data_IF_229956878326
#
_entry.id   IF_229956878326
#
_cell.length_a   1.000
_cell.length_b   1.000
_cell.length_c   1.000
_cell.angle_alpha   90.00
_cell.angle_beta   90.00
_cell.angle_gamma   90.00
#
_symmetry.space_group_name_H-M   'P 1'
#
loop_
_entity.id
_entity.type
_entity.pdbx_description
1 polymer ?
#
# COMPACT_ATOMS: atom_id res chain seq x y z
N UNK A 1 6.87 -2.45 5.30
CA UNK A 1 7.38 -2.06 5.86
C UNK A 1 8.67 -2.10 6.17
N UNK A 2 8.83 -2.47 7.23
CA UNK A 2 10.63 -3.02 7.82
C UNK A 2 11.27 -3.66 6.96
N UNK A 3 10.67 -4.69 6.57
CA UNK A 3 11.40 -5.45 5.31
C UNK A 3 11.91 -4.95 3.46
N UNK A 4 11.21 -4.02 4.01
CA UNK A 4 11.29 -3.14 2.11
C UNK A 4 12.62 -2.08 2.86
N UNK A 5 11.83 -1.03 3.85
CA UNK A 5 13.19 -0.17 4.01
C UNK A 5 14.57 -0.95 4.48
N UNK A 6 14.78 -2.23 5.09
CA UNK A 6 15.73 -2.83 5.00
C UNK A 6 16.15 -3.25 3.80
N UNK A 7 15.29 -4.05 2.73
CA UNK A 7 15.85 -3.86 1.62
C UNK A 7 15.91 -3.21 0.65
N UNK A 8 15.90 -1.65 0.85
CA UNK A 8 16.06 -0.95 0.22
C UNK A 8 17.67 0.05 0.70
N UNK A 9 17.30 0.59 1.83
CA UNK A 9 18.88 1.38 2.49
C UNK A 9 19.75 0.10 2.55
N UNK A 10 19.69 -1.36 2.60
CA UNK A 10 20.62 -1.84 3.45
C UNK A 10 21.12 -1.99 4.88
N UNK A 11 20.50 -1.45 5.54
CA UNK A 11 21.08 -0.55 6.97
C UNK A 11 20.23 -0.85 7.68
N UNK A 12 20.86 -1.54 9.03
CA UNK A 12 20.27 -1.95 10.38
C UNK A 12 19.76 -0.34 10.80
N UNK A 13 18.67 -0.64 12.16
CA UNK A 13 18.18 0.13 12.29
C UNK A 13 19.02 0.18 14.13
N UNK A 14 19.65 1.17 14.41
CA UNK A 14 20.65 1.48 15.50
C UNK A 14 19.48 1.22 16.88
N UNK A 15 19.60 0.39 17.47
CA UNK A 15 18.44 0.23 18.46
C UNK A 15 19.17 0.78 19.94
N UNK A 16 20.14 0.62 20.08
CA UNK A 16 21.44 1.85 21.40
C UNK A 16 22.05 2.77 21.20
N UNK A 17 21.63 3.85 22.09
CA UNK A 17 22.34 4.61 22.32
C UNK A 17 23.26 5.21 23.36
N UNK A 18 24.73 5.40 23.24
CA UNK A 18 25.81 5.36 24.51
C UNK A 18 25.83 6.74 24.69
N UNK A 19 25.58 7.54 25.92
CA UNK A 19 25.11 8.71 26.06
C UNK A 19 26.86 8.43 27.61
N UNK A 20 27.61 9.65 27.02
CA UNK A 20 28.67 10.14 27.92
C UNK A 20 28.16 10.85 28.99
N UNK A 21 27.80 10.60 30.22
CA UNK A 21 27.62 11.53 31.24
C UNK A 21 28.69 12.23 32.31
N UNK A 22 29.47 12.78 32.35
CA UNK A 22 30.35 13.54 33.21
C UNK A 22 29.72 13.24 34.74
N UNK A 23 30.20 12.66 36.03
CA UNK A 23 30.12 12.36 37.15
C UNK A 23 30.84 13.57 37.84
N UNK A 24 30.27 14.30 38.52
CA UNK A 24 31.33 14.83 39.92
C UNK A 24 31.25 14.16 41.11
N UNK A 25 32.28 13.20 40.96
CA UNK A 25 32.60 13.14 42.66
C UNK A 25 31.93 13.84 43.95
N UNK A 26 31.18 14.26 44.65
CA UNK A 26 30.77 14.37 45.55
C UNK A 26 31.08 13.51 46.85
N UNK A 27 32.48 13.23 46.79
CA UNK A 27 33.05 13.02 48.23
C UNK A 27 34.65 13.21 48.63
N UNK A 28 34.58 14.54 48.99
CA UNK A 28 36.12 15.06 49.42
C UNK A 28 35.42 15.82 50.71
N UNK A 29 35.19 15.20 51.72
CA UNK A 29 34.91 16.40 53.07
C UNK A 29 36.24 16.16 53.18
N UNK A 30 37.27 17.68 53.09
CA UNK A 30 38.47 17.86 53.66
C UNK A 30 39.41 18.42 52.72
N UNK A 31 39.49 19.32 52.79
CA UNK A 31 40.52 20.65 52.18
C UNK A 31 40.50 20.31 50.45
N UNK A 32 40.21 21.81 50.20
CA UNK A 32 41.70 22.69 48.95
C UNK A 32 40.86 21.97 47.69
N UNK A 33 40.04 23.07 46.74
CA UNK A 33 40.22 23.73 45.44
C UNK A 33 41.22 22.89 45.00
N UNK A 34 41.51 22.15 44.61
CA UNK A 34 42.16 21.64 42.79
C UNK A 34 41.78 20.42 42.01
N UNK A 35 41.32 20.44 41.19
CA UNK A 35 41.45 19.72 39.73
C UNK A 35 39.98 18.78 40.37
N UNK A 36 38.66 18.63 40.01
CA UNK A 36 38.00 17.42 40.18
C UNK A 36 37.59 16.94 38.88
N UNK A 37 38.48 15.65 38.88
CA UNK A 37 38.81 15.18 37.63
C UNK A 37 37.39 14.31 37.11
N UNK A 38 36.75 14.84 36.17
CA UNK A 38 35.16 14.32 36.17
C UNK A 38 35.55 13.16 35.12
N UNK A 39 35.33 12.31 35.53
CA UNK A 39 34.79 10.43 35.24
C UNK A 39 33.92 10.49 34.10
N UNK A 40 34.68 9.92 32.57
CA UNK A 40 33.10 9.78 32.22
C UNK A 40 32.57 8.31 32.32
N UNK A 41 31.42 8.75 33.01
CA UNK A 41 30.18 6.98 32.80
C UNK A 41 29.56 7.01 31.22
N UNK A 42 29.39 5.92 31.26
CA UNK A 42 28.82 5.61 29.81
C UNK A 42 27.09 5.24 30.82
N UNK A 43 26.00 5.39 29.88
CA UNK A 43 24.87 4.89 30.64
C UNK A 43 24.27 4.82 28.33
N UNK A 44 23.82 3.27 28.57
CA UNK A 44 23.05 2.87 27.48
C UNK A 44 21.85 2.94 27.55
N UNK A 45 20.85 3.35 26.51
CA UNK A 45 19.72 3.88 26.11
C UNK A 45 19.31 2.62 25.29
N UNK A 46 18.17 2.15 25.30
CA UNK A 46 17.56 1.35 24.15
C UNK A 46 16.48 2.76 23.43
N UNK A 47 16.57 2.58 22.11
CA UNK A 47 15.40 3.37 21.03
C UNK A 47 14.71 2.10 20.17
N UNK A 48 13.49 2.52 20.73
CA UNK A 48 12.26 1.64 20.07
C UNK A 48 11.31 2.32 19.21
N UNK A 49 11.04 1.83 18.42
CA UNK A 49 9.95 2.01 17.69
C UNK A 49 8.63 1.27 17.48
N UNK A 50 7.56 2.04 18.36
CA UNK A 50 6.11 1.54 18.99
C UNK A 50 5.39 2.06 17.73
N UNK A 51 4.59 1.08 17.26
CA UNK A 51 2.82 1.21 17.01
C UNK A 51 1.43 1.11 17.41
N UNK A 52 1.20 2.37 17.86
CA UNK A 52 0.39 1.97 18.83
C UNK A 52 -1.20 2.40 18.01
N UNK A 53 -1.85 1.52 17.81
CA UNK A 53 -3.51 1.52 17.79
C UNK A 53 -4.22 2.31 18.19
N UNK A 54 -4.87 3.43 17.53
CA UNK A 54 -6.00 4.02 18.13
C UNK A 54 -7.47 3.86 17.78
N UNK A 55 -8.27 3.06 18.66
CA UNK A 55 -9.62 2.22 18.10
C UNK A 55 -10.31 3.29 17.71
N UNK A 56 -9.86 4.70 18.08
CA UNK A 56 -10.77 6.19 17.73
C UNK A 56 -10.30 7.11 16.72
N UNK A 57 -9.38 7.39 16.19
CA UNK A 57 -8.64 8.02 15.05
C UNK A 57 -9.49 7.59 14.17
N UNK A 58 -9.21 8.95 13.71
CA UNK A 58 -10.44 8.90 11.79
C UNK A 58 -9.34 8.14 10.93
N UNK A 59 -10.46 7.46 10.28
CA UNK A 59 -9.55 6.92 9.25
C UNK A 59 -8.41 7.70 8.53
N UNK A 60 -6.99 7.23 8.76
CA UNK A 60 -6.12 8.52 7.57
C UNK A 60 -5.14 9.07 8.50
N UNK A 61 -5.52 9.02 10.14
CA UNK A 61 -5.31 10.07 10.54
C UNK A 61 -4.05 9.66 11.43
N UNK A 62 -2.53 9.44 10.98
CA UNK A 62 -1.65 9.08 11.50
C UNK A 62 -0.61 10.33 11.90
N UNK A 63 -0.44 9.86 13.08
CA UNK A 63 -0.11 11.32 14.71
C UNK A 63 1.45 10.63 15.04
N UNK A 64 2.27 11.03 14.60
CA UNK A 64 3.88 10.84 14.79
C UNK A 64 4.68 11.50 15.74
N UNK A 65 5.04 10.85 17.13
CA UNK A 65 5.64 11.45 18.10
C UNK A 65 7.25 10.91 18.54
N UNK A 66 8.19 11.37 18.52
CA UNK A 66 9.36 11.39 19.02
C UNK A 66 9.58 11.68 20.54
N UNK A 67 9.36 10.78 21.57
CA UNK A 67 10.47 11.41 22.74
C UNK A 67 11.26 10.81 23.42
N UNK A 68 12.18 11.65 23.48
CA UNK A 68 13.26 11.19 23.28
C UNK A 68 13.99 10.14 22.54
N UNK A 69 13.67 8.96 22.54
CA UNK A 69 14.96 8.00 21.50
C UNK A 69 13.83 7.44 21.29
N UNK A 70 12.39 7.75 21.82
CA UNK A 70 11.57 6.17 21.38
C UNK A 70 10.45 7.35 19.90
N UNK A 71 9.99 6.12 19.50
CA UNK A 71 8.89 6.84 18.11
C UNK A 71 7.87 6.32 18.13
N UNK A 72 6.95 7.06 18.48
CA UNK A 72 5.52 6.52 18.50
C UNK A 72 4.46 7.21 16.95
N UNK A 73 4.57 5.65 16.61
CA UNK A 73 3.62 5.84 15.05
C UNK A 73 1.90 5.72 15.90
N UNK A 74 1.05 6.29 15.98
CA UNK A 74 -0.36 6.25 16.39
C UNK A 74 -1.10 6.60 15.16
N UNK A 75 -1.76 5.11 14.98
CA UNK A 75 -2.19 4.75 13.42
C UNK A 75 -3.88 4.37 13.57
N UNK A 76 -5.01 4.48 13.21
CA UNK A 76 -6.13 3.97 12.95
C UNK A 76 -6.18 2.25 13.15
N UNK A 77 -6.87 1.50 13.25
CA UNK A 77 -7.11 -0.17 13.72
C UNK A 77 -6.82 -0.51 12.18
N UNK A 78 -7.17 0.08 11.10
CA UNK A 78 -7.56 -0.47 9.49
C UNK A 78 -6.17 -0.17 9.49
N UNK A 79 -5.01 0.80 9.56
CA UNK A 79 -3.90 1.48 8.67
C UNK A 79 -2.53 0.36 8.25
N UNK A 80 -3.19 0.37 6.66
CA UNK A 80 -2.07 -0.51 6.10
C UNK A 80 -0.94 -0.24 6.60
N UNK A 81 -0.25 -1.34 7.05
CA UNK A 81 1.71 -1.04 7.63
C UNK A 81 2.36 -0.44 6.51
N UNK A 82 2.22 -0.83 5.09
CA UNK A 82 2.46 -0.50 4.29
C UNK A 82 2.59 1.35 3.34
N UNK A 83 1.28 2.01 4.22
CA UNK A 83 1.46 3.40 3.80
C UNK A 83 2.43 4.20 3.89
N UNK A 84 2.44 4.74 3.15
CA UNK A 84 3.29 5.93 2.96
C UNK A 84 3.86 6.49 4.06
N UNK A 85 3.06 6.91 5.17
CA UNK A 85 3.10 7.91 6.02
C UNK A 85 4.03 6.86 6.66
N UNK A 86 3.54 5.62 7.67
CA UNK A 86 3.79 5.09 8.66
C UNK A 86 5.85 4.27 8.31
N UNK A 87 6.06 4.12 6.42
CA UNK A 87 7.13 3.64 6.53
C UNK A 87 7.96 4.89 6.47
N UNK A 88 7.58 6.04 6.34
CA UNK A 88 8.49 7.60 6.34
C UNK A 88 8.83 7.67 7.78
N UNK A 89 7.83 7.58 8.94
CA UNK A 89 7.90 7.52 10.64
C UNK A 89 9.63 6.34 10.59
N UNK A 90 8.86 5.40 10.20
CA UNK A 90 10.30 4.43 10.35
C UNK A 90 11.65 4.85 9.31
N UNK A 91 11.62 5.01 8.35
CA UNK A 91 12.40 6.00 7.55
C UNK A 91 13.64 6.80 8.74
N UNK A 92 12.55 7.57 9.22
CA UNK A 92 13.51 8.72 10.29
C UNK A 92 13.80 8.06 11.28
N UNK A 93 13.14 6.96 11.87
CA UNK A 93 13.73 6.09 13.16
C UNK A 93 15.35 5.35 12.60
N UNK A 94 15.29 5.12 11.40
CA UNK A 94 16.72 4.60 10.95
C UNK A 94 17.80 5.24 10.73
N UNK A 95 17.43 6.53 9.72
CA UNK A 95 18.16 8.08 9.86
C UNK A 95 18.86 8.44 10.52
N UNK A 96 17.72 8.94 12.01
CA UNK A 96 18.31 10.27 12.74
C UNK A 96 19.73 9.52 13.46
N UNK A 97 20.00 8.54 13.86
CA UNK A 97 21.43 7.90 14.25
C UNK A 97 22.07 7.99 13.69
N UNK A 98 22.23 7.64 11.98
CA UNK A 98 22.71 8.07 11.11
C UNK A 98 23.18 9.50 10.70
N UNK A 99 23.11 10.87 10.93
CA UNK A 99 23.04 11.85 11.02
C UNK A 99 23.52 12.54 12.63
N UNK A 100 23.56 11.75 13.66
CA UNK A 100 24.54 12.28 15.10
C UNK A 100 25.47 11.20 15.03
N UNK A 101 26.09 10.02 14.05
CA UNK A 101 27.09 8.95 13.79
C UNK A 101 28.08 10.34 12.87
N UNK A 102 27.34 10.95 12.07
CA UNK A 102 28.39 11.61 11.30
C UNK A 102 28.22 13.02 11.43
N UNK A 103 28.18 13.56 12.37
CA UNK A 103 27.62 14.86 12.77
C UNK A 103 28.90 15.95 12.63
N UNK A 104 30.02 15.78 12.48
CA UNK A 104 31.62 15.88 12.42
C UNK A 104 31.86 16.39 10.86
N UNK A 105 30.77 15.44 9.96
CA UNK A 105 30.92 15.22 8.28
C UNK A 105 29.95 16.44 7.96
N UNK A 106 28.90 16.64 8.14
CA UNK A 106 28.00 17.09 7.78
C UNK A 106 28.29 18.37 8.59
N UNK A 107 28.97 18.89 9.83
CA UNK A 107 29.58 20.13 10.29
C UNK A 107 30.72 20.65 9.10
N UNK A 108 31.29 19.62 8.49
CA UNK A 108 32.73 19.86 7.58
C UNK A 108 31.81 20.70 6.73
N UNK A 109 30.76 20.72 6.49
CA UNK A 109 29.41 20.89 5.37
C UNK A 109 28.96 22.27 5.66
N UNK A 110 28.83 22.40 6.96
CA UNK A 110 27.98 23.46 7.17
C UNK A 110 27.71 24.78 6.27
N UNK A 111 28.95 25.33 5.67
CA UNK A 111 29.02 26.67 4.98
C UNK A 111 28.21 26.54 3.73
N UNK A 112 28.46 25.53 3.07
CA UNK A 112 27.75 25.03 2.10
C UNK A 112 26.08 24.79 2.11
N UNK A 113 25.59 23.85 2.94
CA UNK A 113 24.38 23.78 3.68
C UNK A 113 23.58 25.23 3.88
N UNK A 114 24.50 25.95 4.64
CA UNK A 114 23.90 26.75 4.99
C UNK A 114 23.40 28.04 3.53
N UNK A 115 24.13 28.03 3.11
CA UNK A 115 23.91 29.08 1.63
C UNK A 115 22.77 28.35 1.24
N UNK A 116 22.70 27.07 0.36
CA UNK A 116 21.60 26.34 0.09
C UNK A 116 20.12 26.80 0.71
N UNK A 117 20.01 26.60 2.08
CA UNK A 117 18.78 26.85 3.01
C UNK A 117 18.99 28.75 3.17
N UNK A 118 19.72 29.64 3.68
CA UNK A 118 19.25 31.05 2.87
C UNK A 118 18.98 31.11 1.87
N UNK A 119 19.32 30.39 0.65
CA UNK A 119 18.41 31.01 -0.71
C UNK A 119 16.90 30.67 -0.80
N UNK A 120 16.58 29.31 -0.10
CA UNK A 120 15.56 29.04 0.06
C UNK A 120 14.58 29.68 1.15
N UNK A 121 14.78 30.16 1.99
CA UNK A 121 15.26 31.29 3.46
C UNK A 121 14.16 32.69 2.75
N UNK A 122 15.33 32.84 1.42
CA UNK A 122 15.01 34.35 0.75
C UNK A 122 13.80 34.24 -0.34
N UNK A 123 14.01 33.16 -0.92
CA UNK A 123 12.73 32.77 -1.87
C UNK A 123 11.67 32.70 -1.23
N UNK A 124 11.26 32.56 0.43
CA UNK A 124 9.43 32.79 1.08
C UNK A 124 9.13 31.58 1.87
N UNK A 125 10.45 30.50 1.80
CA UNK A 125 10.14 29.15 2.64
C UNK A 125 10.72 29.16 3.70
N UNK A 126 9.44 28.25 4.62
CA UNK A 126 9.56 28.42 5.83
C UNK A 126 10.26 27.06 6.20
N UNK A 127 11.78 27.21 6.31
CA UNK A 127 12.77 26.53 6.46
C UNK A 127 13.58 26.64 7.83
N UNK A 128 13.99 25.29 7.95
CA UNK A 128 14.91 25.70 9.59
C UNK A 128 16.50 25.65 8.79
N UNK A 129 17.07 26.28 9.58
CA UNK A 129 18.50 26.94 9.38
C UNK A 129 19.51 25.84 9.90
N UNK A 130 18.62 24.77 10.74
CA UNK A 130 19.51 23.81 11.06
C UNK A 130 19.88 22.74 10.08
N UNK A 131 21.23 22.90 9.88
CA UNK A 131 21.79 21.79 8.59
C UNK A 131 21.67 20.20 9.18
N UNK A 132 21.68 20.21 9.98
CA UNK A 132 21.77 18.48 10.72
C UNK A 132 20.30 18.58 10.35
N UNK A 133 19.37 19.05 10.82
CA UNK A 133 17.27 18.71 10.63
C UNK A 133 17.53 18.84 8.58
N UNK A 134 17.97 19.92 8.01
CA UNK A 134 18.43 19.29 6.48
C UNK A 134 18.58 18.39 5.64
N UNK A 135 19.87 17.88 6.10
CA UNK A 135 20.29 16.62 5.65
C UNK A 135 19.57 15.86 6.00
N UNK A 136 18.91 15.59 7.36
CA UNK A 136 18.46 14.15 7.44
C UNK A 136 16.63 14.09 7.27
N UNK A 137 15.89 15.72 6.63
CA UNK A 137 14.80 15.55 6.24
C UNK A 137 15.10 15.17 4.59
N UNK A 138 16.33 15.69 4.21
CA UNK A 138 17.37 15.62 2.47
C UNK A 138 16.80 14.42 2.09
N UNK A 139 17.37 13.34 3.08
CA UNK A 139 17.96 12.04 3.25
C UNK A 139 16.60 11.30 3.26
N UNK A 140 15.69 11.57 4.18
CA UNK A 140 14.12 10.81 4.33
C UNK A 140 13.43 11.16 2.85
N UNK A 141 13.11 12.16 2.62
CA UNK A 141 12.60 12.93 1.38
C UNK A 141 13.10 11.86 0.23
N UNK A 142 14.43 11.69 0.02
CA UNK A 142 14.85 10.96 -1.25
C UNK A 142 14.52 9.94 -1.46
N UNK A 143 15.04 9.21 0.33
CA UNK A 143 14.26 7.39 0.31
C UNK A 143 13.10 7.43 0.12
N UNK A 144 12.01 8.26 0.76
CA UNK A 144 10.38 7.53 0.80
C UNK A 144 10.29 7.71 -1.25
N UNK A 145 10.60 9.08 -1.88
CA UNK A 145 10.33 9.06 -2.87
C UNK A 145 11.05 8.02 -4.13
N UNK A 146 12.48 7.76 -3.58
CA UNK A 146 12.60 6.77 -4.30
C UNK A 146 12.47 5.17 -4.87
N UNK A 147 11.82 4.82 -2.98
CA UNK A 147 10.96 3.83 -2.54
C UNK A 147 9.56 3.80 -3.44
N UNK A 148 8.82 4.93 -3.23
CA UNK A 148 7.66 4.31 -3.81
C UNK A 148 7.73 4.75 -5.44
N UNK A 149 9.06 5.11 -6.13
CA UNK A 149 9.23 5.49 -7.59
C UNK A 149 9.96 3.99 -7.93
N UNK A 150 10.75 3.39 -7.34
CA UNK A 150 10.62 2.02 -7.76
C UNK A 150 9.49 0.70 -7.43
N UNK A 151 9.18 0.92 -6.42
CA UNK A 151 7.94 -0.01 -6.42
C UNK A 151 6.65 0.15 -7.40
N UNK A 152 6.48 1.45 -8.10
CA UNK A 152 5.68 1.73 -8.93
C UNK A 152 6.39 1.24 -10.39
N UNK A 153 7.36 1.33 -10.80
CA UNK A 153 8.13 1.21 -11.47
C UNK A 153 8.14 -0.63 -11.89
N UNK A 154 8.56 -1.33 -11.14
CA UNK A 154 8.72 -2.62 -10.36
C UNK A 154 7.09 -3.17 -11.39
N UNK A 155 5.61 -2.69 -10.47
CA UNK A 155 4.60 -2.74 -10.76
C UNK A 155 4.28 -2.40 -12.60
N UNK A 156 4.43 -1.53 -12.92
CA UNK A 156 4.29 -1.67 -14.51
C UNK A 156 4.94 -2.36 -15.53
N UNK A 157 6.32 -2.49 -14.92
CA UNK A 157 7.03 -3.37 -15.54
C UNK A 157 6.87 -5.09 -15.72
N UNK A 158 6.08 -5.21 -14.87
CA UNK A 158 5.43 -6.66 -14.58
C UNK A 158 4.04 -6.50 -15.22
N UNK A 159 3.64 -5.94 -15.00
CA UNK A 159 2.04 -5.80 -16.04
C UNK A 159 2.31 -5.67 -17.61
N UNK A 160 3.42 -4.82 -17.90
CA UNK A 160 3.89 -4.59 -19.42
C UNK A 160 4.37 -5.84 -19.94
N UNK A 161 5.06 -6.74 -19.03
CA UNK A 161 5.41 -7.94 -19.33
C UNK A 161 5.16 -9.21 -19.77
N UNK A 162 3.33 -9.26 -18.80
CA UNK A 162 2.32 -10.01 -18.61
C UNK A 162 1.87 -9.77 -20.14
N UNK A 163 1.29 -8.11 -20.60
CA UNK A 163 0.52 -7.87 -21.71
C UNK A 163 1.76 -8.35 -22.95
N UNK A 164 3.00 -8.09 -23.06
CA UNK A 164 3.78 -8.34 -24.20
C UNK A 164 3.47 -9.97 -24.18
N UNK A 165 3.72 -10.27 -23.39
CA UNK A 165 3.51 -12.14 -23.57
C UNK A 165 2.00 -12.33 -24.03
N UNK A 166 1.01 -11.85 -23.59
CA UNK A 166 0.09 -12.26 -24.30
C UNK A 166 -0.05 -11.74 -25.26
N UNK A 167 0.12 -10.84 -26.37
CA UNK A 167 0.03 -10.22 -27.27
C UNK A 167 0.35 -10.92 -28.51
N UNK A 168 -0.40 -11.01 -29.57
CA UNK A 168 -0.40 -11.86 -31.26
C UNK A 168 0.46 -11.56 -31.57
N UNK A 169 0.32 -10.21 -32.19
CA UNK A 169 0.80 -9.66 -33.16
C UNK A 169 1.89 -8.54 -33.24
N UNK A 170 3.04 -7.82 -33.71
CA UNK A 170 3.83 -7.05 -33.61
C UNK A 170 3.78 -5.59 -32.98
N UNK A 171 2.67 -5.52 -33.71
CA UNK A 171 2.36 -3.82 -33.38
C UNK A 171 1.39 -3.20 -32.22
N UNK A 172 0.81 -4.79 -31.85
CA UNK A 172 0.36 -4.44 -30.37
C UNK A 172 1.84 -4.94 -29.40
N UNK A 173 2.54 -5.11 -29.68
CA UNK A 173 3.45 -5.63 -28.88
C UNK A 173 4.71 -3.57 -28.79
N UNK A 174 4.57 -3.21 -29.73
CA UNK A 174 5.06 -2.15 -29.79
C UNK A 174 4.24 -0.92 -28.80
N UNK A 175 3.12 -0.80 -28.88
CA UNK A 175 1.85 -0.01 -28.28
C UNK A 175 2.18 -0.25 -26.99
N UNK A 176 2.76 -1.55 -26.55
CA UNK A 176 2.83 -1.70 -25.38
C UNK A 176 4.02 -1.11 -24.55
N UNK A 177 5.37 -1.70 -25.37
CA UNK A 177 6.40 -0.93 -25.00
C UNK A 177 6.17 0.37 -25.04
N UNK A 178 5.80 1.44 -25.93
CA UNK A 178 5.78 2.47 -26.06
C UNK A 178 4.80 3.38 -24.47
N UNK A 179 4.07 2.59 -24.34
CA UNK A 179 2.77 3.08 -23.26
C UNK A 179 3.68 3.02 -22.06
N UNK A 180 4.60 1.61 -21.82
CA UNK A 180 5.33 1.43 -20.82
C UNK A 180 6.34 2.54 -20.87
N UNK A 181 7.18 3.19 -21.58
CA UNK A 181 8.20 4.27 -21.47
C UNK A 181 7.33 5.51 -20.85
N UNK A 182 6.29 5.79 -21.71
CA UNK A 182 5.44 7.25 -21.46
C UNK A 182 5.05 6.67 -19.89
N UNK A 183 4.48 5.50 -19.29
CA UNK A 183 4.31 5.71 -18.13
C UNK A 183 5.66 5.55 -16.93
N UNK A 184 6.76 5.20 -17.38
CA UNK A 184 7.71 5.21 -16.84
C UNK A 184 8.39 6.70 -16.54
N UNK A 185 8.25 8.05 -17.81
CA UNK A 185 8.28 9.26 -17.68
C UNK A 185 7.45 9.86 -16.91
N UNK A 186 6.27 9.46 -17.17
CA UNK A 186 5.20 10.03 -16.10
C UNK A 186 5.67 9.82 -14.50
N UNK A 187 6.29 8.30 -14.20
CA UNK A 187 6.41 8.24 -12.57
C UNK A 187 7.72 8.64 -12.24
N UNK A 188 8.71 9.42 -13.38
CA UNK A 188 9.90 9.91 -13.08
C UNK A 188 9.89 11.61 -13.03
N UNK A 189 8.76 11.84 -13.17
CA UNK A 189 8.43 13.68 -13.53
C UNK A 189 7.63 13.34 -11.63
N UNK A 190 7.03 13.37 -11.99
CA UNK A 190 5.95 12.77 -10.26
C UNK A 190 7.08 12.82 -9.07
N UNK A 191 7.98 11.93 -9.53
CA UNK A 191 8.72 11.39 -8.29
C UNK A 191 9.98 13.17 -8.08
N UNK A 192 10.37 13.71 -9.39
CA UNK A 192 10.99 15.13 -9.15
C UNK A 192 10.24 15.87 -9.14
N UNK A 193 9.22 16.33 -8.95
CA UNK A 193 8.18 16.93 -8.67
C UNK A 193 8.09 17.13 -6.90
N UNK A 194 7.79 15.81 -6.65
CA UNK A 194 7.95 15.22 -4.67
C UNK A 194 9.45 15.90 -4.02
N UNK A 195 10.33 15.52 -5.02
CA UNK A 195 11.63 15.98 -4.56
C UNK A 195 11.51 17.86 -4.48
N UNK A 196 11.30 18.31 -5.90
CA UNK A 196 11.32 19.79 -5.48
C UNK A 196 10.46 20.27 -4.72
N UNK A 197 9.17 19.43 -4.37
CA UNK A 197 8.37 20.17 -3.16
C UNK A 197 9.09 19.87 -1.54
N UNK A 198 9.74 18.64 -1.64
CA UNK A 198 10.75 18.21 -0.95
C UNK A 198 11.78 19.64 -0.35
N UNK A 199 12.25 19.68 -1.56
CA UNK A 199 13.56 20.82 -1.72
C UNK A 199 12.94 22.35 -0.92
N UNK A 200 12.20 22.44 -1.69
CA UNK A 200 11.44 23.89 -1.38
C UNK A 200 10.66 24.17 0.30
N UNK A 201 10.88 22.80 1.00
CA UNK A 201 10.47 22.59 2.48
C UNK A 201 11.78 22.48 3.25
N UNK A 202 12.89 22.60 2.66
CA UNK A 202 14.58 22.44 3.21
C UNK A 202 15.13 21.76 3.20
N UNK A 203 14.82 20.49 2.53
CA UNK A 203 15.20 19.55 1.84
C UNK A 203 16.75 19.14 0.81
N UNK A 204 17.40 20.57 1.13
CA UNK A 204 17.95 20.84 0.38
C UNK A 204 19.40 19.85 -0.57
N UNK A 205 19.16 18.76 0.10
CA UNK A 205 20.09 17.57 -0.62
C UNK A 205 18.82 16.93 -1.12
N UNK A 206 17.76 17.20 -1.51
CA UNK A 206 17.06 15.79 -1.27
C UNK A 206 17.17 14.89 -3.31
N UNK A 207 17.60 15.86 -3.89
CA UNK A 207 18.23 15.88 -5.81
C UNK A 207 19.28 14.66 -5.62
N UNK A 208 20.16 15.17 -4.91
CA UNK A 208 21.37 14.69 -4.64
C UNK A 208 21.51 13.00 -4.37
N UNK A 209 20.53 13.31 -3.37
CA UNK A 209 20.73 11.79 -2.00
C UNK A 209 19.68 10.61 -3.11
N UNK A 210 18.66 11.20 -3.50
CA UNK A 210 17.57 10.39 -4.54
C UNK A 210 18.89 9.95 -5.92
N UNK A 211 19.57 10.26 -6.17
CA UNK A 211 20.78 10.27 -7.10
C UNK A 211 21.32 8.85 -6.51
N UNK A 212 22.18 9.00 -6.13
CA UNK A 212 23.03 8.31 -4.75
C UNK A 212 22.61 7.34 -4.08
N UNK A 213 21.41 7.12 -3.96
CA UNK A 213 20.42 5.73 -3.27
C UNK A 213 20.27 5.08 -4.55
N UNK A 214 20.20 5.33 -5.50
CA UNK A 214 20.25 4.36 -6.81
C UNK A 214 21.52 3.41 -7.23
N UNK A 215 22.73 3.75 -6.56
CA UNK A 215 24.10 3.13 -6.47
C UNK A 215 23.81 1.29 -5.69
N UNK A 216 23.67 2.86 -4.22
CA UNK A 216 23.28 2.30 -2.94
C UNK A 216 22.36 0.67 -2.93
N UNK A 217 21.31 1.09 -3.72
CA UNK A 217 20.43 -0.33 -3.54
C UNK A 217 20.46 -1.02 -4.73
N UNK A 218 21.61 -0.81 -5.93
CA UNK A 218 22.27 -1.78 -6.92
C UNK A 218 23.35 -2.40 -6.25
N UNK A 219 23.98 -1.95 -5.46
CA UNK A 219 24.95 -2.30 -4.53
C UNK A 219 24.71 -3.57 -3.27
N UNK A 220 23.72 -3.55 -3.01
CA UNK A 220 23.32 -4.15 -1.52
C UNK A 220 24.47 -3.63 -0.68
N UNK A 221 24.97 -2.75 -0.40
CA UNK A 221 25.67 -2.93 0.67
C UNK A 221 25.12 -1.28 1.66
N UNK A 222 25.57 -1.30 3.16
CA UNK A 222 25.11 -0.84 3.90
C UNK A 222 25.01 0.77 3.48
N UNK A 223 23.93 1.43 3.93
CA UNK A 223 24.29 3.40 3.49
C UNK A 223 25.48 3.81 4.20
N UNK A 224 25.23 3.14 5.50
CA UNK A 224 26.58 4.25 6.57
C UNK A 224 27.54 3.75 5.95
N UNK A 225 27.99 2.90 5.47
CA UNK A 225 29.90 2.89 4.53
C UNK A 225 29.93 3.58 3.82
N UNK A 226 28.73 4.57 2.99
CA UNK A 226 29.16 5.46 2.09
C UNK A 226 28.54 6.74 2.63
N UNK A 227 28.14 7.11 3.42
CA UNK A 227 27.51 8.27 3.58
C UNK A 227 28.42 9.41 4.23
N UNK A 228 29.24 9.45 4.98
CA UNK A 228 30.56 10.28 4.82
C UNK A 228 31.23 10.98 3.21
N UNK A 229 31.20 9.98 2.32
CA UNK A 229 31.66 9.96 0.96
C UNK A 229 30.76 11.35 0.06
N UNK A 230 29.43 10.81 0.64
CA UNK A 230 28.36 11.26 -0.23
C UNK A 230 27.94 12.70 0.57
N UNK A 231 28.26 13.31 1.70
CA UNK A 231 28.39 14.28 2.15
C UNK A 231 29.73 14.95 1.84
N UNK A 232 30.64 14.34 1.54
CA UNK A 232 31.85 15.16 1.10
C UNK A 232 32.09 15.40 -0.63
N UNK A 233 31.08 15.13 -1.52
CA UNK A 233 31.11 14.92 -2.61
C UNK A 233 30.23 16.00 -3.30
N UNK A 234 29.07 16.15 -2.78
CA UNK A 234 28.18 17.05 -3.43
C UNK A 234 28.26 18.39 -3.88
N UNK A 235 28.14 18.94 -4.70
CA UNK A 235 28.31 20.01 -5.61
C UNK A 235 26.75 21.16 -5.17
N UNK A 236 27.47 22.57 -3.79
CA UNK A 236 26.68 23.16 -4.26
C UNK A 236 26.06 23.91 -4.32
N UNK A 237 26.65 23.89 -5.78
CA UNK A 237 26.12 24.93 -6.97
C UNK A 237 24.79 24.58 -8.14
N UNK A 238 24.94 23.08 -8.27
CA UNK A 238 24.56 22.23 -8.54
C UNK A 238 23.07 21.76 -8.07
N UNK A 239 23.66 22.02 -7.20
CA UNK A 239 22.10 21.36 -5.57
C UNK A 239 21.11 23.04 -5.68
N UNK A 240 21.83 23.82 -5.60
CA UNK A 240 21.40 25.47 -6.17
C UNK A 240 20.71 25.23 -7.14
N UNK A 241 21.01 24.66 -7.97
CA UNK A 241 19.90 25.05 -9.73
C UNK A 241 19.03 23.80 -9.63
N UNK A 242 19.12 22.62 -8.80
CA UNK A 242 17.86 21.63 -8.86
C UNK A 242 16.83 22.25 -9.72
N UNK A 243 16.24 23.03 -8.66
CA UNK A 243 14.94 23.41 -9.26
C UNK A 243 14.64 23.66 -10.78
N UNK A 244 15.77 24.91 -11.27
CA UNK A 244 15.51 25.12 -12.57
C UNK A 244 15.88 23.82 -13.50
N UNK A 245 16.90 22.94 -13.25
CA UNK A 245 17.03 21.83 -13.98
C UNK A 245 16.39 20.66 -14.29
N UNK A 246 15.11 21.09 -12.94
CA UNK A 246 13.88 20.07 -13.25
C UNK A 246 12.75 20.61 -13.03
N UNK A 247 12.43 21.71 -13.62
CA UNK A 247 11.21 22.80 -14.16
C UNK A 247 10.58 21.69 -14.94
N UNK A 248 10.87 21.67 -16.03
CA UNK A 248 9.59 21.17 -17.16
C UNK A 248 9.32 19.76 -16.55
N UNK A 249 10.02 18.99 -16.02
CA UNK A 249 9.51 17.73 -15.23
C UNK A 249 8.43 17.89 -14.19
N UNK A 250 8.56 18.43 -13.52
CA UNK A 250 8.11 19.33 -12.27
C UNK A 250 6.29 19.64 -13.22
N UNK A 251 6.60 20.49 -13.87
CA UNK A 251 5.10 21.19 -14.60
C UNK A 251 4.48 20.23 -15.19
N UNK A 252 5.22 19.28 -15.86
CA UNK A 252 4.38 17.96 -16.52
C UNK A 252 3.76 16.89 -15.41
N UNK A 253 4.44 16.76 -14.17
CA UNK A 253 4.01 16.18 -13.17
C UNK A 253 2.43 16.85 -12.32
N UNK A 254 2.81 18.43 -12.66
CA UNK A 254 1.67 19.15 -11.94
C UNK A 254 0.23 19.00 -12.68
N UNK A 255 0.50 19.27 -13.88
CA UNK A 255 -0.70 19.30 -14.72
C UNK A 255 -1.32 18.25 -14.80
N UNK A 256 -0.27 16.92 -14.66
CA UNK A 256 -1.03 15.53 -14.62
C UNK A 256 -1.64 15.26 -13.62
N UNK A 257 -1.32 15.53 -12.19
CA UNK A 257 -2.05 15.59 -11.18
C UNK A 257 -3.25 16.71 -11.01
N UNK A 258 -3.39 18.03 -11.53
CA UNK A 258 -4.66 18.55 -11.83
C UNK A 258 -5.76 17.89 -12.90
N UNK A 259 -5.25 17.00 -14.25
CA UNK A 259 -5.68 15.95 -14.52
C UNK A 259 -6.28 15.25 -13.87
N UNK A 260 -5.66 14.05 -12.90
CA UNK A 260 -6.60 13.68 -12.12
C UNK A 260 -7.05 13.78 -11.07
N UNK A 261 -7.07 15.10 -10.23
CA UNK A 261 -8.22 15.53 -9.70
C UNK A 261 -9.05 15.93 -10.36
N UNK A 262 -8.96 16.89 -11.59
CA UNK A 262 -10.63 17.04 -12.23
C UNK A 262 -11.07 15.72 -12.82
N UNK A 263 -10.45 14.50 -13.49
CA UNK A 263 -10.84 13.45 -13.28
C UNK A 263 -11.86 12.64 -12.05
N UNK A 264 -11.39 12.51 -11.21
CA UNK A 264 -11.43 12.22 -9.73
C UNK A 264 -12.87 13.46 -9.22
N UNK A 265 -12.93 14.41 -9.47
CA UNK A 265 -13.96 15.30 -9.39
C UNK A 265 -14.98 14.84 -10.18
N UNK A 266 -15.00 14.97 -11.70
CA UNK A 266 -15.68 14.45 -12.70
C UNK A 266 -16.43 12.86 -12.33
N UNK A 267 -15.81 12.10 -11.95
CA UNK A 267 -16.01 10.63 -11.31
C UNK A 267 -16.85 11.01 -9.92
N UNK A 268 -16.94 11.75 -9.40
CA UNK A 268 -17.33 11.99 -7.76
C UNK A 268 -18.80 12.61 -7.96
N UNK A 269 -18.93 13.99 -8.98
CA UNK A 269 -20.22 14.57 -9.55
C UNK A 269 -21.12 12.80 -9.95
N UNK A 270 -20.25 11.89 -10.55
CA UNK A 270 -21.10 10.66 -11.43
C UNK A 270 -21.46 10.04 -10.19
N UNK A 271 -20.90 10.17 -8.81
CA UNK A 271 -21.43 9.50 -7.48
C UNK A 271 -22.86 10.04 -6.86
N UNK A 272 -23.14 11.01 -6.98
CA UNK A 272 -24.22 11.97 -6.76
C UNK A 272 -25.29 11.51 -7.58
N UNK A 273 -25.43 10.66 -8.33
CA UNK A 273 -26.40 9.89 -9.30
C UNK A 273 -27.40 8.94 -8.06
N UNK A 274 -28.72 8.88 -8.44
CA UNK A 274 -29.73 8.19 -7.83
C UNK A 274 -28.89 6.35 -8.12
N UNK A 275 -28.75 6.31 -8.81
CA UNK A 275 -28.18 4.83 -9.14
C UNK A 275 -26.94 4.47 -8.49
N UNK A 276 -26.40 5.17 -7.91
CA UNK A 276 -25.28 5.34 -7.65
C UNK A 276 -24.96 4.83 -5.97
N UNK A 277 -26.16 5.38 -5.74
CA UNK A 277 -26.87 5.88 -4.25
C UNK A 277 -27.54 4.93 -3.81
N UNK A 278 -27.88 4.04 -4.94
CA UNK A 278 -28.77 2.71 -4.75
C UNK A 278 -27.95 1.54 -5.17
N UNK A 279 -26.98 1.38 -5.36
CA UNK A 279 -25.36 0.77 -5.82
C UNK A 279 -25.17 0.44 -4.28
N UNK A 280 -24.82 1.75 -3.64
CA UNK A 280 -24.02 2.07 -2.38
C UNK A 280 -25.09 1.12 -1.48
N UNK A 281 -25.94 1.40 -1.11
CA UNK A 281 -27.25 0.89 -0.38
C UNK A 281 -27.17 -0.77 -0.72
N UNK A 282 -27.74 -1.04 -1.77
CA UNK A 282 -27.65 -2.42 -1.99
C UNK A 282 -26.37 -3.10 -1.71
N UNK A 283 -24.97 -2.56 -1.73
CA UNK A 283 -23.79 -3.85 -1.34
C UNK A 283 -24.01 -3.55 0.33
N UNK A 284 -24.41 -2.58 1.22
CA UNK A 284 -24.43 -2.04 2.45
C UNK A 284 -25.43 -2.78 3.01
N UNK A 285 -26.77 -3.44 2.66
CA UNK A 285 -27.43 -4.36 2.71
C UNK A 285 -26.91 -5.99 2.57
N UNK A 286 -26.32 -6.34 1.01
CA UNK A 286 -25.77 -7.70 1.12
C UNK A 286 -24.58 -8.03 2.59
N UNK A 287 -24.17 -7.07 2.79
CA UNK A 287 -22.76 -7.09 3.55
C UNK A 287 -23.41 -7.14 5.11
N UNK A 288 -24.74 -6.62 5.22
CA UNK A 288 -25.67 -7.11 6.38
C UNK A 288 -26.22 -8.61 6.68
N UNK A 289 -26.70 -8.76 4.99
CA UNK A 289 -26.70 -10.44 4.84
C UNK A 289 -25.78 -11.48 5.35
N UNK A 290 -24.64 -11.00 4.58
CA UNK A 290 -23.55 -11.61 5.13
C UNK A 290 -23.37 -12.10 6.36
N UNK A 291 -23.23 -10.87 7.36
CA UNK A 291 -23.24 -11.24 8.22
C UNK A 291 -23.97 -12.52 9.24
N UNK A 292 -25.68 -12.35 8.80
CA UNK A 292 -26.54 -13.17 9.12
C UNK A 292 -26.16 -14.90 8.99
N UNK A 293 -25.60 -15.10 7.51
CA UNK A 293 -25.25 -15.81 7.43
C UNK A 293 -24.02 -16.75 8.19
N UNK A 294 -22.86 -15.58 8.31
CA UNK A 294 -21.77 -16.05 9.38
C UNK A 294 -22.45 -16.59 10.75
N UNK A 295 -23.41 -16.10 11.07
CA UNK A 295 -23.35 -16.92 12.35
C UNK A 295 -25.12 -17.32 12.26
N UNK A 296 -25.15 -18.12 10.98
CA UNK A 296 -26.07 -19.52 10.60
C UNK A 296 -27.78 -19.22 10.78
N UNK A 297 -27.64 -18.08 10.87
CA UNK A 297 -29.54 -17.24 10.57
C UNK A 297 -29.64 -17.17 9.54
N UNK A 298 -29.82 -18.19 8.51
CA UNK A 298 -30.49 -18.01 7.24
C UNK A 298 -31.84 -18.03 7.21
N UNK A 299 -32.83 -18.09 7.93
CA UNK A 299 -34.24 -17.79 7.70
C UNK A 299 -34.39 -16.17 7.76
N UNK A 300 -33.46 -15.39 8.88
CA UNK A 300 -33.57 -13.88 8.78
C UNK A 300 -32.57 -13.63 7.14
N UNK A 301 -31.68 -14.50 7.03
CA UNK A 301 -30.99 -13.79 5.95
C UNK A 301 -31.87 -13.97 4.65
N UNK A 302 -32.68 -15.01 4.63
CA UNK A 302 -33.42 -15.64 3.60
C UNK A 302 -34.60 -14.36 3.70
N UNK A 303 -35.04 -13.79 4.35
CA UNK A 303 -36.53 -12.78 4.91
C UNK A 303 -35.60 -11.29 4.25
N UNK A 304 -35.00 -11.16 4.60
CA UNK A 304 -34.13 -9.59 3.94
C UNK A 304 -33.59 -9.70 2.85
N UNK A 305 -33.28 -11.04 2.10
CA UNK A 305 -32.95 -11.17 1.01
C UNK A 305 -34.32 -10.92 -0.22
N UNK A 306 -35.18 -11.28 0.32
CA UNK A 306 -36.66 -11.45 -0.52
C UNK A 306 -37.54 -9.95 -0.40
N UNK A 307 -36.92 -9.64 0.78
CA UNK A 307 -37.49 -8.11 0.76
C UNK A 307 -36.57 -6.73 -0.19
N UNK A 308 -35.28 -7.18 -0.12
CA UNK A 308 -34.60 -6.77 -0.97
C UNK A 308 -34.78 -6.89 -2.27
N UNK A 309 -35.00 -8.27 -2.74
CA UNK A 309 -35.92 -8.36 -4.14
C UNK A 309 -36.79 -7.51 -4.41
N UNK A 310 -37.69 -7.06 -3.69
CA UNK A 310 -38.40 -6.26 -4.00
C UNK A 310 -38.11 -4.66 -4.44
N UNK A 311 -37.20 -4.38 -3.72
CA UNK A 311 -36.60 -3.15 -3.70
C UNK A 311 -35.41 -3.32 -4.74
N UNK A 312 -34.68 -4.45 -5.30
CA UNK A 312 -33.75 -3.94 -6.42
C UNK A 312 -34.36 -5.47 -7.30
N UNK A 313 -35.60 -5.01 -7.74
CA UNK A 313 -35.73 -6.37 -9.11
C UNK A 313 -34.55 -6.60 -9.93
N UNK A 314 -34.66 -7.54 -10.70
CA UNK A 314 -33.76 -8.01 -11.40
C UNK A 314 -31.93 -7.81 -10.92
N UNK A 315 -31.79 -7.70 -9.53
CA UNK A 315 -30.43 -7.85 -9.14
C UNK A 315 -29.52 -9.18 -8.99
N UNK A 316 -28.65 -9.38 -9.90
CA UNK A 316 -28.05 -10.87 -9.90
C UNK A 316 -27.23 -11.27 -8.87
N UNK A 317 -27.17 -10.32 -7.80
CA UNK A 317 -26.14 -10.60 -6.87
C UNK A 317 -27.14 -10.79 -5.36
N UNK A 318 -28.51 -10.41 -5.55
CA UNK A 318 -29.08 -10.98 -4.47
C UNK A 318 -29.36 -12.44 -5.06
N UNK A 319 -29.48 -12.80 -6.60
CA UNK A 319 -30.16 -13.93 -6.68
C UNK A 319 -28.90 -15.29 -5.96
N UNK A 320 -28.02 -14.88 -6.22
CA UNK A 320 -26.31 -15.04 -5.79
C UNK A 320 -26.25 -15.55 -3.80
N UNK A 321 -27.02 -14.57 -3.63
CA UNK A 321 -26.67 -14.15 -2.12
C UNK A 321 -27.80 -15.46 -1.72
N UNK A 322 -29.19 -14.98 -1.91
CA UNK A 322 -30.58 -16.61 -2.21
C UNK A 322 -29.74 -18.05 -2.60
N UNK A 323 -29.06 -18.46 -3.78
CA UNK A 323 -28.53 -19.06 -3.83
C UNK A 323 -27.35 -20.22 -2.34
N UNK A 324 -26.82 -18.87 -1.94
CA UNK A 324 -25.53 -19.12 -1.37
C UNK A 324 -26.24 -19.74 -0.03
N UNK A 325 -27.64 -18.47 0.52
CA UNK A 325 -27.71 -18.73 1.83
C UNK A 325 -28.73 -20.03 1.94
N UNK A 326 -29.94 -20.56 1.04
CA UNK A 326 -30.61 -21.77 0.80
C UNK A 326 -29.02 -23.19 0.80
N UNK A 327 -28.21 -23.03 -0.01
CA UNK A 327 -27.03 -23.64 -0.14
C UNK A 327 -26.26 -24.15 1.31
N UNK A 328 -26.01 -22.95 2.47
CA UNK A 328 -25.42 -23.71 3.82
C UNK A 328 -26.52 -23.97 4.63
N UNK A 329 -27.81 -23.33 4.69
CA UNK A 329 -29.10 -23.80 5.44
C UNK A 329 -29.38 -25.62 5.05
N UNK A 330 -28.97 -25.87 3.42
CA UNK A 330 -29.05 -27.38 3.34
C UNK A 330 -27.91 -27.94 4.00
N UNK A 331 -26.75 -27.27 4.12
CA UNK A 331 -25.54 -27.99 4.56
C UNK A 331 -26.01 -28.39 6.36
N UNK A 332 -26.78 -27.50 6.87
CA UNK A 332 -27.15 -27.71 8.13
C UNK A 332 -28.50 -28.52 8.38
N UNK A 333 -29.17 -29.44 7.36
CA UNK A 333 -30.27 -29.78 7.26
C UNK A 333 -30.20 -31.48 7.77
N UNK A 334 -30.55 -32.16 8.44
CA UNK A 334 -30.34 -33.53 8.69
C UNK A 334 -30.78 -34.32 8.33
N UNK A 335 -32.14 -34.08 7.85
CA UNK A 335 -33.30 -34.86 6.54
C UNK A 335 -33.11 -34.46 5.20
N UNK A 336 -32.50 -35.96 4.62
CA UNK A 336 -32.19 -35.59 3.19
C UNK A 336 -32.88 -35.21 2.17
N UNK A 337 -34.34 -35.17 2.19
CA UNK A 337 -35.56 -34.46 1.32
C UNK A 337 -35.42 -33.19 2.24
N UNK A 338 -35.62 -32.79 3.06
CA UNK A 338 -35.21 -31.17 3.71
C UNK A 338 -33.68 -30.98 2.44
N UNK A 339 -32.59 -31.43 2.74
CA UNK A 339 -31.26 -31.50 2.32
C UNK A 339 -31.68 -31.12 0.90
N UNK A 340 -32.03 -31.84 0.05
CA UNK A 340 -32.90 -32.21 -1.38
C UNK A 340 -33.83 -30.91 -1.83
N UNK A 341 -34.01 -31.14 -0.95
CA UNK A 341 -35.61 -29.45 -1.44
C UNK A 341 -34.73 -27.58 -1.49
N UNK A 342 -33.68 -27.66 -0.46
CA UNK A 342 -33.07 -26.15 -0.33
C UNK A 342 -32.23 -26.73 -1.45
N UNK A 343 -31.42 -27.71 -1.80
CA UNK A 343 -30.36 -27.70 -3.15
C UNK A 343 -31.48 -27.15 -3.67
N UNK A 344 -32.33 -27.51 -3.99
CA UNK A 344 -33.07 -27.41 -5.74
C UNK A 344 -33.58 -26.76 -5.35
N UNK A 345 -33.64 -24.80 -4.48
CA UNK A 345 -33.99 -23.92 -4.04
C UNK A 345 -32.80 -23.03 -4.63
N UNK A 346 -31.57 -23.59 -4.14
CA UNK A 346 -30.52 -22.64 -4.18
C UNK A 346 -29.96 -23.15 -5.78
N UNK A 347 -30.14 -24.19 -6.41
CA UNK A 347 -29.92 -24.15 -7.89
C UNK A 347 -30.70 -23.30 -8.65
N UNK A 348 -32.18 -22.99 -8.35
CA UNK A 348 -33.03 -22.06 -9.01
C UNK A 348 -32.52 -21.15 -8.73
N UNK A 349 -32.20 -20.25 -7.88
CA UNK A 349 -31.35 -19.33 -7.24
C UNK A 349 -30.22 -18.73 -8.15
N UNK A 350 -29.34 -19.89 -8.14
CA UNK A 350 -28.40 -19.59 -9.39
C UNK A 350 -28.40 -19.59 -10.88
N UNK A 351 -29.38 -20.25 -11.29
CA UNK A 351 -29.73 -20.00 -12.66
C UNK A 351 -30.62 -18.84 -12.46
N UNK A 352 -30.74 -18.18 -11.71
CA UNK A 352 -31.39 -16.86 -12.03
C UNK A 352 -30.77 -15.65 -12.01
N UNK A 353 -29.85 -16.41 -10.78
CA UNK A 353 -28.83 -15.06 -10.89
C UNK A 353 -27.93 -15.09 -12.24
N UNK A 354 -27.60 -16.17 -12.77
CA UNK A 354 -27.16 -16.23 -14.16
C UNK A 354 -27.74 -15.43 -15.01
N UNK A 355 -29.35 -15.82 -15.70
CA UNK A 355 -29.87 -15.60 -16.30
C UNK A 355 -29.73 -13.36 -16.19
N UNK A 356 -30.27 -12.98 -15.22
CA UNK A 356 -30.02 -11.50 -14.53
C UNK A 356 -28.36 -11.09 -14.55
N UNK A 357 -27.40 -11.81 -15.37
CA UNK A 357 -26.26 -11.20 -15.68
C UNK A 357 -26.08 -11.78 -16.97
N UNK A 358 -24.45 -10.41 -17.29
CA UNK A 358 -24.00 -10.64 -18.42
C UNK A 358 -23.22 -11.35 -18.03
N UNK A 359 -21.95 -12.32 -18.68
CA UNK A 359 -20.92 -12.57 -18.89
C UNK A 359 -19.64 -11.75 -18.56
N UNK A 360 -20.12 -10.90 -19.48
CA UNK A 360 -19.43 -8.95 -19.69
C UNK A 360 -18.96 -8.99 -19.11
N UNK A 361 -20.33 -8.36 -18.42
CA UNK A 361 -20.23 -7.50 -17.19
C UNK A 361 -19.78 -8.25 -15.88
N UNK A 362 -20.31 -8.85 -15.36
CA UNK A 362 -20.14 -9.78 -14.33
C UNK A 362 -19.79 -11.35 -13.95
N UNK A 363 -18.50 -11.07 -15.12
CA UNK A 363 -17.77 -12.51 -15.06
C UNK A 363 -17.43 -13.41 -13.68
N UNK A 364 -17.12 -12.63 -12.89
CA UNK A 364 -17.02 -12.98 -11.31
C UNK A 364 -17.83 -13.78 -10.71
N UNK A 365 -19.35 -13.24 -10.68
CA UNK A 365 -20.37 -13.42 -10.55
C UNK A 365 -20.91 -14.89 -11.09
N UNK A 366 -21.08 -14.80 -12.25
CA UNK A 366 -21.35 -15.76 -13.01
C UNK A 366 -20.54 -17.05 -13.21
N UNK A 367 -19.22 -16.58 -12.72
CA UNK A 367 -18.53 -18.31 -12.81
C UNK A 367 -18.75 -18.55 -11.09
N UNK A 368 -18.77 -18.22 -9.91
CA UNK A 368 -19.15 -18.58 -9.21
C UNK A 368 -20.41 -19.44 -8.71
N UNK A 369 -21.48 -18.60 -9.90
CA UNK A 369 -22.96 -19.38 -9.53
C UNK A 369 -23.03 -20.71 -10.52
N UNK A 370 -21.82 -20.68 -11.76
CA UNK A 370 -22.01 -22.00 -12.47
C UNK A 370 -21.38 -23.12 -11.21
N UNK A 371 -19.69 -22.69 -10.72
CA UNK A 371 -19.32 -23.55 -9.42
C UNK A 371 -20.14 -24.25 -8.53
N UNK A 372 -20.97 -23.16 -8.08
CA UNK A 372 -22.22 -23.53 -6.67
C UNK A 372 -22.66 -24.78 -7.90
N UNK A 373 -23.22 -24.31 -8.64
CA UNK A 373 -24.57 -25.27 -9.44
C UNK A 373 -23.72 -27.09 -9.56
N UNK A 374 -22.90 -27.29 -10.19
CA UNK A 374 -21.43 -27.77 -10.39
C UNK A 374 -20.96 -28.77 -9.31
N UNK A 375 -20.92 -27.86 -8.09
CA UNK A 375 -21.29 -29.11 -6.41
C UNK A 375 -22.42 -29.85 -6.02
N UNK A 376 -23.92 -28.66 -5.69
CA UNK A 376 -25.08 -29.34 -6.30
C UNK A 376 -25.31 -30.49 -7.07
N UNK A 377 -24.71 -30.71 -8.21
CA UNK A 377 -24.95 -31.50 -9.23
C UNK A 377 -24.28 -32.92 -9.11
N UNK A 378 -23.18 -32.56 -8.48
CA UNK A 378 -22.10 -33.46 -7.60
C UNK A 378 -23.03 -34.17 -6.70
N UNK A 379 -23.52 -33.29 -5.67
CA UNK A 379 -24.32 -34.11 -4.61
C UNK A 379 -25.46 -34.82 -4.98
N UNK A 380 -26.51 -34.69 -6.39
CA UNK A 380 -27.20 -35.16 -6.69
C UNK A 380 -26.82 -36.46 -7.67
N UNK A 381 -25.79 -36.67 -7.70
CA UNK A 381 -25.22 -37.71 -8.47
C UNK A 381 -25.65 -37.66 -9.69
N UNK A 382 -25.03 -36.51 -10.84
CA UNK A 382 -25.66 -35.83 -11.76
C UNK A 382 -24.17 -35.35 -12.31
N UNK A 383 -23.04 -36.88 -12.68
CA UNK A 383 -21.94 -36.14 -13.24
C UNK A 383 -21.88 -35.17 -15.04
N UNK A 384 -22.76 -35.62 -15.16
CA UNK A 384 -22.96 -35.20 -16.60
C UNK A 384 -23.46 -33.25 -16.83
N UNK A 385 -24.29 -32.79 -16.10
CA UNK A 385 -25.03 -31.98 -15.47
C UNK A 385 -23.64 -30.79 -14.56
N UNK A 386 -23.43 -31.58 -14.03
CA UNK A 386 -22.07 -31.37 -12.74
C UNK A 386 -20.92 -30.55 -13.79
N UNK A 387 -20.41 -31.80 -14.94
CA UNK A 387 -19.34 -31.54 -15.61
C UNK A 387 -20.00 -29.92 -16.75
N UNK A 388 -20.77 -30.33 -17.11
CA UNK A 388 -21.11 -28.68 -17.71
C UNK A 388 -21.34 -27.39 -16.91
N UNK A 389 -21.36 -27.85 -15.71
CA UNK A 389 -21.30 -26.20 -14.95
C UNK A 389 -19.89 -25.95 -14.64
N UNK A 390 -19.17 -26.97 -14.12
CA UNK A 390 -17.98 -26.82 -14.06
C UNK A 390 -17.21 -26.58 -15.44
N UNK A 391 -17.01 -27.05 -16.85
CA UNK A 391 -16.52 -26.63 -17.84
C UNK A 391 -17.18 -24.98 -18.32
N UNK A 392 -18.16 -24.79 -18.01
CA UNK A 392 -18.64 -23.20 -17.90
C UNK A 392 -18.36 -22.31 -17.24
N UNK A 393 -17.93 -22.59 -15.75
CA UNK A 393 -16.70 -21.55 -15.07
C UNK A 393 -15.80 -21.77 -15.64
N UNK A 394 -14.81 -22.66 -15.84
CA UNK A 394 -13.53 -22.18 -16.06
C UNK A 394 -13.44 -21.89 -17.59
N UNK A 395 -14.53 -21.88 -18.55
CA UNK A 395 -14.75 -21.00 -20.04
C UNK A 395 -14.47 -19.48 -19.66
N UNK A 396 -14.95 -19.11 -18.42
CA UNK A 396 -14.68 -17.47 -17.85
C UNK A 396 -13.53 -16.97 -17.95
N UNK A 397 -12.35 -18.45 -17.87
CA UNK A 397 -11.05 -18.30 -17.09
C UNK A 397 -10.78 -17.68 -15.99
N UNK A 398 -9.59 -17.63 -14.97
CA UNK A 398 -9.10 -17.33 -13.78
C UNK A 398 -9.54 -15.13 -13.57
N UNK A 399 -10.71 -15.05 -13.52
CA UNK A 399 -11.51 -13.81 -13.03
C UNK A 399 -11.30 -13.58 -11.44
N UNK A 400 -10.45 -12.09 -11.20
CA UNK A 400 -10.50 -11.61 -10.22
C UNK A 400 -11.95 -12.23 -9.17
N UNK A 401 -11.99 -12.78 -7.95
CA UNK A 401 -13.10 -12.95 -6.98
C UNK A 401 -14.38 -14.28 -7.84
N UNK A 402 -13.16 -14.85 -8.94
CA UNK A 402 -14.41 -16.69 -9.17
C UNK A 402 -14.07 -17.34 -8.72
N UNK A 403 -14.63 -18.44 -9.86
CA UNK A 403 -14.31 -19.48 -8.55
C UNK A 403 -13.52 -20.92 -9.71
N UNK A 404 -12.98 -19.89 -10.39
CA UNK A 404 -11.93 -20.87 -11.44
C UNK A 404 -11.43 -22.34 -11.11
N UNK A 405 -10.35 -21.94 -9.87
CA UNK A 405 -9.80 -22.94 -9.39
C UNK A 405 -10.40 -23.95 -8.85
N UNK A 406 -11.77 -23.88 -8.29
CA UNK A 406 -13.11 -24.85 -7.46
C UNK A 406 -13.69 -25.30 -8.61
N UNK A 407 -13.32 -24.70 -10.02
CA UNK A 407 -14.25 -25.85 -10.93
C UNK A 407 -12.97 -26.64 -11.59
N UNK A 408 -12.29 -26.06 -11.60
CA UNK A 408 -10.77 -27.21 -12.38
C UNK A 408 -10.74 -28.31 -10.82
N UNK A 409 -10.83 -27.88 -10.12
CA UNK A 409 -10.83 -29.12 -8.73
C UNK A 409 -11.84 -30.14 -9.04
N UNK A 410 -13.42 -29.76 -9.18
CA UNK A 410 -14.47 -30.20 -9.40
C UNK A 410 -14.17 -31.04 -10.40
N UNK A 411 -13.62 -30.92 -11.74
CA UNK A 411 -14.13 -31.19 -13.04
C UNK A 411 -13.10 -32.44 -12.85
N UNK A 412 -11.66 -32.69 -12.41
CA UNK A 412 -10.78 -32.90 -12.14
C UNK A 412 -11.52 -34.81 -11.31
N UNK A 413 -11.97 -34.00 -10.22
CA UNK A 413 -12.60 -35.01 -9.66
C UNK A 413 -13.41 -36.45 -10.34
N UNK A 414 -14.65 -35.39 -10.43
CA UNK A 414 -15.59 -36.23 -11.67
C UNK A 414 -14.85 -36.87 -12.65
N UNK A 415 -13.62 -36.87 -13.45
CA UNK A 415 -12.67 -37.12 -14.50
C UNK A 415 -11.83 -37.96 -13.58
N UNK A 416 -11.89 -38.36 -12.77
CA UNK A 416 -11.10 -39.51 -11.66
C UNK A 416 -12.08 -40.59 -10.88
N UNK A 417 -13.52 -40.37 -10.65
CA UNK A 417 -14.56 -41.17 -10.19
C UNK A 417 -14.94 -42.05 -11.47
N UNK A 418 -14.60 -42.16 -13.00
CA UNK A 418 -14.57 -43.12 -13.74
C UNK A 418 -13.24 -44.34 -13.65
#
# INVERSE_FOLDING_TARGET
MVRSVFSYLHTRPMTTVIDQVPVNNTNVKGDKKKNTSQRPTFRERERRFFIVPDLLAVPGTINFRIIADDYYVIVPFDTNPASSELRRAYVQYVIDPIILRYNKDIAARRVQLKTLLDERTAAGGEVSPDVFIAVARSLIAATEVSMDQTVQLDARAREARRRIAAAQDTAARESITKEMQEQRAAITDEALARLAESYERGAVLAFYFAEQLKDIQASGFDLTNFFADMLATFDPIREGGRLTENADARKRALEARKLRQAQLAANTDEAETPEAARRAALIKSLTAVDDLLRVKNYSEAEVRLREMMKEYQGEPKIFLALGQAASLSAEDATDEAVQGERLGRALTHYRNAINASSPETEPALVSRAYAAMGRIFEFFDQPREALQAFEAAIKLGPVTGGAYDEAVKGKTRLGQQK
#
